data_IF_635966451653
#
_entry.id   IF_635966451653
#
_cell.length_a   1.000
_cell.length_b   1.000
_cell.length_c   1.000
_cell.angle_alpha   90.00
_cell.angle_beta   90.00
_cell.angle_gamma   90.00
#
_symmetry.space_group_name_H-M   'P 1'
#
loop_
_entity.id
_entity.type
_entity.pdbx_description
1 polymer ?
#
# COMPACT_ATOMS: atom_id res chain seq x y z
N UNK A 1 -1.55 -10.66 6.15
CA UNK A 1 -0.11 -10.71 6.09
C UNK A 1 0.26 -9.28 5.63
N UNK A 2 1.57 -9.07 5.51
CA UNK A 2 1.96 -7.97 4.16
C UNK A 2 3.72 -8.03 4.82
N UNK A 3 4.50 -7.36 3.83
CA UNK A 3 5.33 -6.98 4.04
C UNK A 3 6.24 -8.16 3.36
N UNK A 4 5.74 -9.31 2.95
CA UNK A 4 6.30 -10.23 2.58
C UNK A 4 7.27 -10.01 1.31
N UNK A 5 8.43 -10.95 1.87
CA UNK A 5 9.77 -11.37 0.83
C UNK A 5 10.07 -12.45 0.65
N UNK A 6 10.98 -12.50 -0.22
CA UNK A 6 10.89 -13.99 -0.96
C UNK A 6 12.03 -15.13 0.28
N UNK A 7 11.80 -13.84 1.78
CA UNK A 7 12.19 -15.15 2.90
C UNK A 7 11.94 -14.39 4.46
N UNK A 8 11.05 -13.62 4.17
CA UNK A 8 10.40 -13.15 5.36
C UNK A 8 8.82 -12.95 5.02
N UNK A 9 8.05 -12.14 6.00
CA UNK A 9 6.90 -12.24 5.90
C UNK A 9 6.34 -11.60 7.42
N UNK A 10 5.73 -10.69 7.53
CA UNK A 10 5.07 -9.90 8.93
C UNK A 10 3.61 -10.12 9.08
N UNK A 11 3.37 -11.18 9.69
CA UNK A 11 1.63 -11.42 10.49
C UNK A 11 1.48 -10.45 11.23
N UNK A 12 0.26 -9.68 10.89
CA UNK A 12 -0.71 -8.91 12.11
C UNK A 12 -1.96 -9.40 12.34
N UNK A 13 -2.09 -9.02 13.67
CA UNK A 13 -3.53 -9.62 14.13
C UNK A 13 -4.03 -8.35 15.08
N UNK A 14 -5.31 -8.80 15.53
CA UNK A 14 -5.30 -8.12 17.16
C UNK A 14 -6.43 -9.09 17.45
N UNK A 15 -6.69 -9.00 18.44
CA UNK A 15 -7.39 -9.52 19.75
C UNK A 15 -8.50 -8.68 20.28
N UNK A 16 -9.90 -9.37 21.11
CA UNK A 16 -10.66 -8.44 21.77
C UNK A 16 -10.03 -7.86 23.41
N UNK A 17 -8.84 -8.55 23.51
CA UNK A 17 -8.54 -8.00 25.07
C UNK A 17 -7.41 -9.05 25.43
N UNK A 18 -6.41 -8.69 26.64
CA UNK A 18 -5.13 -9.28 26.50
C UNK A 18 -4.94 -10.85 26.62
N UNK A 19 -4.00 -11.44 25.39
CA UNK A 19 -4.13 -13.06 25.31
C UNK A 19 -2.60 -13.41 24.81
N UNK A 20 -2.51 -14.35 25.22
CA UNK A 20 -1.25 -14.99 24.69
C UNK A 20 -1.51 -15.52 23.46
N UNK A 21 -0.56 -15.19 22.75
CA UNK A 21 -0.82 -16.00 20.97
C UNK A 21 0.86 -16.42 20.59
N UNK A 22 0.40 -17.42 20.08
CA UNK A 22 1.71 -18.70 19.44
C UNK A 22 0.91 -18.90 17.97
N UNK A 23 2.03 -18.78 17.00
CA UNK A 23 2.12 -18.66 15.91
C UNK A 23 2.48 -19.96 15.32
N UNK A 24 2.31 -21.18 14.58
CA UNK A 24 3.06 -22.66 14.16
C UNK A 24 2.96 -22.07 12.64
N UNK A 25 3.94 -21.99 11.72
CA UNK A 25 3.90 -22.33 10.35
C UNK A 25 4.80 -23.28 9.53
N UNK A 26 4.35 -23.78 8.03
CA UNK A 26 5.04 -24.60 7.47
C UNK A 26 5.00 -24.42 6.06
N UNK A 27 5.41 -24.89 5.03
CA UNK A 27 4.95 -25.08 3.59
C UNK A 27 3.62 -25.83 3.33
N UNK A 28 3.14 -25.60 2.96
CA UNK A 28 1.52 -26.37 2.64
C UNK A 28 2.10 -27.62 2.68
N UNK A 29 3.10 -28.03 1.76
CA UNK A 29 3.38 -29.22 0.96
C UNK A 29 3.69 -30.17 2.72
N UNK A 30 4.46 -29.58 3.74
CA UNK A 30 5.00 -30.54 4.84
C UNK A 30 3.74 -30.37 5.80
N UNK A 31 3.07 -29.41 5.65
CA UNK A 31 1.25 -29.48 6.18
C UNK A 31 0.50 -31.13 6.00
N UNK A 32 0.36 -31.66 4.58
CA UNK A 32 -0.29 -32.21 4.06
C UNK A 32 0.42 -33.57 3.96
N UNK A 33 2.10 -33.66 3.89
CA UNK A 33 2.17 -35.11 4.36
C UNK A 33 2.40 -35.42 5.80
N UNK A 34 2.19 -34.73 6.51
CA UNK A 34 1.79 -34.60 8.62
C UNK A 34 0.85 -35.57 8.06
N UNK A 35 -0.29 -34.80 7.88
CA UNK A 35 -1.51 -34.99 7.45
C UNK A 35 -2.23 -36.69 7.18
N UNK A 36 -0.91 -37.01 6.47
CA UNK A 36 -0.92 -38.82 5.50
C UNK A 36 0.00 -39.73 6.60
N UNK A 37 0.88 -39.57 7.23
CA UNK A 37 1.82 -39.94 7.79
C UNK A 37 2.12 -39.70 8.97
N UNK A 38 1.77 -40.78 10.23
CA UNK A 38 1.55 -40.41 11.41
C UNK A 38 3.31 -40.37 12.37
N UNK A 39 4.43 -40.66 11.34
CA UNK A 39 5.40 -40.42 11.73
C UNK A 39 6.20 -39.79 10.92
N UNK A 40 5.91 -39.11 10.39
CA UNK A 40 6.71 -37.87 9.30
C UNK A 40 7.23 -36.64 10.48
N UNK A 41 8.12 -36.35 11.01
CA UNK A 41 8.64 -35.05 11.04
C UNK A 41 8.98 -34.30 10.32
N UNK A 42 7.67 -33.64 9.90
CA UNK A 42 7.82 -32.29 9.27
C UNK A 42 8.70 -31.26 10.23
N UNK A 43 9.09 -30.37 10.00
CA UNK A 43 9.55 -29.06 10.41
C UNK A 43 8.78 -28.04 10.49
N UNK A 44 8.09 -27.84 11.85
CA UNK A 44 6.59 -27.09 11.66
C UNK A 44 7.62 -25.80 12.77
N UNK A 45 8.05 -24.57 12.17
CA UNK A 45 8.51 -23.65 12.88
C UNK A 45 7.35 -22.87 13.64
N UNK A 46 7.54 -22.92 14.96
CA UNK A 46 6.97 -22.13 16.19
C UNK A 46 7.41 -20.64 16.69
N UNK A 47 6.45 -19.86 16.56
CA UNK A 47 6.82 -18.44 17.34
C UNK A 47 6.93 -18.97 19.18
N UNK A 48 7.80 -17.74 19.75
CA UNK A 48 7.94 -17.58 21.01
C UNK A 48 6.55 -17.19 21.04
N UNK A 49 6.08 -17.38 23.01
CA UNK A 49 4.82 -16.82 23.01
C UNK A 49 4.74 -15.42 23.40
N UNK A 50 3.60 -14.00 22.89
CA UNK A 50 3.91 -13.41 22.50
C UNK A 50 2.53 -12.93 23.37
N UNK A 51 2.01 -11.80 23.76
CA UNK A 51 1.02 -10.98 24.68
C UNK A 51 0.96 -9.70 23.99
N UNK A 52 -1.13 -9.47 23.81
CA UNK A 52 -1.19 -8.86 23.27
C UNK A 52 -2.04 -7.85 24.88
N UNK A 53 -1.19 -6.59 24.72
CA UNK A 53 -1.96 -5.12 25.44
C UNK A 53 -2.77 -4.13 25.07
N UNK A 54 -3.15 -3.64 25.86
CA UNK A 54 -3.91 -2.15 25.81
C UNK A 54 -3.10 -1.35 24.78
N UNK A 55 -2.05 -1.37 25.51
CA UNK A 55 -0.67 -0.15 24.87
C UNK A 55 -0.99 -0.09 23.26
N UNK A 56 -1.13 -1.04 22.76
CA UNK A 56 -1.35 -1.45 21.07
C UNK A 56 -2.70 -1.71 20.88
N UNK A 57 -3.49 -1.10 21.37
CA UNK A 57 -4.48 -1.66 21.13
C UNK A 57 -5.05 -3.17 21.34
N UNK A 58 -4.42 -3.90 21.37
CA UNK A 58 -4.33 -5.51 21.32
C UNK A 58 -3.79 -5.97 19.85
N UNK A 59 -3.14 -5.10 19.38
CA UNK A 59 -2.60 -5.46 18.04
C UNK A 59 -1.35 -5.79 18.23
N UNK A 60 -0.63 -6.88 17.36
CA UNK A 60 0.46 -7.80 17.50
C UNK A 60 1.02 -7.85 16.23
N UNK A 61 2.03 -6.98 15.93
CA UNK A 61 2.58 -7.95 14.52
C UNK A 61 4.29 -8.65 14.61
N UNK A 62 3.83 -10.12 14.06
CA UNK A 62 4.86 -11.25 14.27
C UNK A 62 5.75 -10.88 12.88
N UNK A 63 6.85 -10.76 12.79
CA UNK A 63 8.08 -10.84 12.05
C UNK A 63 8.21 -12.90 11.41
N UNK A 64 7.87 -13.47 10.79
CA UNK A 64 8.74 -14.60 10.32
C UNK A 64 9.73 -14.56 9.00
N UNK A 65 10.90 -15.08 9.61
CA UNK A 65 12.42 -15.14 9.30
C UNK A 65 12.38 -16.43 8.63
N UNK A 66 13.55 -16.31 7.72
CA UNK A 66 13.61 -18.02 7.11
C UNK A 66 13.00 -18.67 6.48
N UNK A 67 12.23 -18.01 5.53
CA UNK A 67 11.35 -18.57 5.02
C UNK A 67 11.92 -18.72 3.58
N UNK A 68 11.47 -20.23 2.62
CA UNK A 68 11.45 -20.57 1.40
C UNK A 68 10.96 -19.44 0.29
N UNK A 69 11.84 -18.91 -1.03
CA UNK A 69 11.04 -18.63 -1.49
C UNK A 69 10.03 -19.02 -2.59
N UNK A 70 9.22 -18.32 -3.34
CA UNK A 70 8.24 -18.67 -4.22
C UNK A 70 7.88 -19.82 -3.47
N UNK A 71 6.90 -19.81 -2.19
CA UNK A 71 6.57 -21.18 -1.27
C UNK A 71 5.59 -20.32 -0.95
N UNK A 72 4.56 -21.68 -0.88
CA UNK A 72 2.86 -21.31 -0.11
C UNK A 72 3.18 -21.92 1.14
N UNK A 73 2.82 -21.02 2.34
CA UNK A 73 3.13 -21.29 3.49
C UNK A 73 1.36 -21.35 4.36
N UNK A 74 1.37 -22.47 5.09
CA UNK A 74 0.16 -22.45 6.22
C UNK A 74 0.58 -22.22 7.30
N UNK A 75 0.29 -21.40 7.91
CA UNK A 75 -0.22 -21.00 9.12
C UNK A 75 -0.79 -20.86 10.06
N UNK A 76 -1.21 -21.34 11.61
CA UNK A 76 -1.78 -21.27 12.67
C UNK A 76 -1.78 -20.27 13.27
N UNK A 77 -3.04 -19.71 14.18
CA UNK A 77 -2.68 -18.79 15.18
C UNK A 77 -3.52 -19.39 16.52
N UNK A 78 -2.79 -19.76 17.44
CA UNK A 78 -3.31 -20.16 18.60
C UNK A 78 -3.52 -18.83 19.46
N UNK A 79 -4.62 -18.82 19.90
CA UNK A 79 -4.16 -17.88 21.38
C UNK A 79 -5.17 -18.81 22.65
N UNK A 80 -4.51 -17.94 23.72
CA UNK A 80 -5.11 -18.69 25.29
C UNK A 80 -5.29 -17.30 26.27
N UNK A 81 -6.02 -17.28 27.23
CA UNK A 81 -6.15 -16.37 28.44
C UNK A 81 -4.49 -16.55 29.24
N UNK A 82 -4.06 -15.62 29.73
CA UNK A 82 -3.23 -15.71 30.36
C UNK A 82 -2.94 -16.23 32.21
N UNK A 83 -2.69 -17.36 32.15
CA UNK A 83 -2.84 -18.47 33.39
C UNK A 83 -2.64 -19.96 33.04
N UNK A 84 -3.24 -20.54 31.49
CA UNK A 84 -3.59 -21.57 31.07
C UNK A 84 -2.41 -21.64 29.35
N UNK A 85 -1.46 -22.68 29.86
CA UNK A 85 -0.21 -22.43 28.57
C UNK A 85 -0.79 -22.81 27.55
N UNK A 86 -0.44 -21.93 26.56
CA UNK A 86 -0.67 -22.01 24.91
C UNK A 86 -0.47 -23.28 24.59
N UNK A 87 0.17 -24.25 24.83
CA UNK A 87 0.76 -25.78 25.22
C UNK A 87 -0.19 -26.90 25.35
N UNK A 88 -1.54 -26.14 26.20
CA UNK A 88 -2.36 -27.27 26.48
C UNK A 88 -3.11 -27.62 25.53
N UNK A 89 -3.86 -28.84 25.18
CA UNK A 89 -4.85 -29.09 24.89
C UNK A 89 -6.26 -28.26 24.87
N UNK A 90 -6.09 -27.74 24.98
CA UNK A 90 -7.41 -26.52 25.21
C UNK A 90 -6.67 -24.96 24.49
N UNK A 91 -5.41 -24.60 23.74
CA UNK A 91 -5.03 -23.78 23.10
C UNK A 91 -6.24 -23.94 21.99
N UNK A 92 -6.69 -22.82 21.60
CA UNK A 92 -7.79 -22.81 20.85
C UNK A 92 -7.32 -22.48 19.36
N UNK A 93 -6.83 -22.92 18.22
CA UNK A 93 -6.65 -22.62 16.87
C UNK A 93 -7.60 -21.54 16.40
N UNK A 94 -7.58 -19.85 16.80
CA UNK A 94 -7.70 -18.93 16.27
C UNK A 94 -8.02 -18.72 14.63
N UNK A 95 -7.10 -18.46 14.47
CA UNK A 95 -7.09 -18.65 12.53
C UNK A 95 -6.35 -19.55 12.16
N UNK A 96 -6.13 -19.32 10.90
CA UNK A 96 -5.45 -20.33 9.51
C UNK A 96 -5.16 -19.30 8.90
N UNK A 97 -4.06 -18.72 8.25
CA UNK A 97 -4.03 -18.29 6.92
C UNK A 97 -2.76 -18.55 5.98
N UNK A 98 -3.09 -18.37 5.10
CA UNK A 98 -1.85 -19.03 3.83
C UNK A 98 -1.56 -17.83 3.36
N UNK A 99 -0.44 -17.74 2.56
CA UNK A 99 0.28 -16.78 2.13
C UNK A 99 1.56 -17.42 1.17
N UNK A 100 1.73 -16.79 -0.26
CA UNK A 100 3.03 -17.58 -0.77
C UNK A 100 4.04 -16.01 -0.49
N UNK A 101 5.42 -16.57 -0.44
CA UNK A 101 6.51 -15.87 -0.57
C UNK A 101 6.85 -15.09 -2.21
N UNK A 102 7.68 -14.11 -1.88
CA UNK A 102 7.82 -13.76 -3.42
C UNK A 102 8.81 -14.54 -3.98
N UNK A 103 9.19 -14.61 -5.13
CA UNK A 103 10.28 -15.28 -5.91
C UNK A 103 11.87 -14.78 -5.26
N UNK A 104 12.65 -15.47 -5.43
CA UNK A 104 14.19 -14.94 -5.15
C UNK A 104 14.31 -13.88 -6.41
N UNK A 105 15.15 -13.10 -6.36
CA UNK A 105 16.23 -12.20 -7.28
C UNK A 105 16.53 -12.71 -8.55
N UNK A 106 16.95 -13.78 -8.76
CA UNK A 106 16.96 -14.82 -9.76
C UNK A 106 16.03 -15.36 -10.83
N UNK A 107 14.74 -15.48 -10.22
CA UNK A 107 13.21 -16.16 -10.31
C UNK A 107 12.74 -14.96 -11.80
N UNK A 108 12.46 -15.69 -12.49
CA UNK A 108 11.50 -14.82 -13.60
C UNK A 108 10.58 -15.52 -13.89
N UNK A 109 9.91 -16.18 -12.27
CA UNK A 109 8.63 -15.90 -12.57
C UNK A 109 7.58 -15.26 -12.31
N UNK A 110 6.34 -14.66 -13.11
CA UNK A 110 5.40 -13.76 -13.26
C UNK A 110 5.26 -13.32 -11.80
N UNK A 111 4.39 -12.17 -11.86
CA UNK A 111 4.23 -11.50 -10.62
C UNK A 111 2.95 -11.13 -11.01
N UNK A 112 1.69 -10.87 -10.33
CA UNK A 112 0.38 -10.69 -10.26
C UNK A 112 0.06 -9.82 -8.88
N UNK A 113 0.07 -8.50 -8.98
CA UNK A 113 -0.81 -7.92 -7.68
C UNK A 113 -1.37 -6.43 -8.33
N UNK A 114 -2.62 -6.28 -7.20
CA UNK A 114 -3.31 -5.18 -7.79
C UNK A 114 -2.62 -3.52 -6.45
N UNK A 115 -3.44 -2.67 -6.98
CA UNK A 115 -3.10 -1.87 -6.51
C UNK A 115 -4.20 -0.72 -6.20
N UNK A 116 -4.19 0.35 -5.68
CA UNK A 116 -5.32 1.33 -4.93
C UNK A 116 -5.50 1.71 -4.02
N UNK A 117 -6.22 3.00 -3.27
CA UNK A 117 -6.16 3.48 -1.95
C UNK A 117 -7.88 4.66 -1.84
N UNK A 118 -7.49 5.09 -1.22
CA UNK A 118 -8.88 5.96 -0.83
C UNK A 118 -10.50 5.28 -0.14
N UNK A 119 -10.24 4.29 0.93
CA UNK A 119 -11.12 3.46 1.55
C UNK A 119 -11.44 4.53 2.12
N UNK A 120 -13.09 4.64 2.21
CA UNK A 120 -14.20 4.99 3.19
C UNK A 120 -14.05 6.78 3.62
N UNK A 121 -13.68 7.55 2.88
CA UNK A 121 -13.89 8.74 3.03
C UNK A 121 -15.26 9.51 2.12
N UNK A 122 -15.09 10.84 1.91
CA UNK A 122 -16.13 11.62 2.09
C UNK A 122 -17.41 11.05 2.37
N UNK A 123 -18.18 10.67 2.93
CA UNK A 123 -19.69 10.00 3.41
C UNK A 123 -19.80 8.88 3.12
N UNK A 124 -18.97 8.42 2.33
CA UNK A 124 -19.11 6.96 1.56
C UNK A 124 -17.86 5.84 2.52
N UNK A 125 -18.20 5.83 3.92
CA UNK A 125 -17.62 5.05 4.88
C UNK A 125 -18.60 3.77 5.00
N UNK A 126 -17.86 2.69 5.58
CA UNK A 126 -18.54 1.46 5.88
C UNK A 126 -20.57 1.14 5.85
N UNK A 127 -20.51 0.59 4.70
CA UNK A 127 -22.26 0.13 4.71
C UNK A 127 -22.52 -0.80 5.12
N UNK A 128 -23.73 -1.77 5.73
CA UNK A 128 -23.95 -3.17 6.06
C UNK A 128 -22.47 -3.91 6.33
N UNK A 129 -22.62 -5.25 6.58
CA UNK A 129 -21.92 -6.09 6.98
C UNK A 129 -20.56 -6.42 5.99
N UNK A 130 -21.26 -6.32 4.70
CA UNK A 130 -19.89 -6.62 3.68
C UNK A 130 -19.12 -5.40 3.53
N UNK A 131 -19.56 -4.10 3.94
CA UNK A 131 -18.71 -2.87 4.10
C UNK A 131 -18.57 -2.53 2.60
N UNK A 132 -17.39 -2.90 1.90
CA UNK A 132 -16.96 -2.63 0.88
C UNK A 132 -16.57 -3.65 -0.02
N UNK A 133 -17.33 -4.25 -1.17
CA UNK A 133 -17.40 -5.31 -1.89
C UNK A 133 -16.70 -5.24 -3.01
N UNK A 134 -15.92 -4.38 -3.12
CA UNK A 134 -14.71 -4.03 -4.37
C UNK A 134 -13.56 -5.11 -3.66
N UNK A 135 -13.21 -5.63 -2.51
CA UNK A 135 -12.71 -6.59 -2.17
C UNK A 135 -12.72 -7.69 -2.84
N UNK A 136 -14.29 -8.26 -2.93
CA UNK A 136 -14.41 -9.21 -3.04
C UNK A 136 -14.08 -9.57 -4.78
N UNK A 137 -14.26 -8.69 -5.38
CA UNK A 137 -14.02 -8.33 -7.14
C UNK A 137 -11.84 -8.91 -6.62
N UNK A 138 -11.50 -7.61 -5.43
CA UNK A 138 -10.30 -7.63 -5.84
C UNK A 138 -9.42 -9.64 -6.26
N UNK A 139 -10.40 -10.22 -4.38
CA UNK A 139 -10.26 -11.68 -4.46
C UNK A 139 -10.11 -12.14 -5.46
N UNK A 140 -11.02 -12.43 -6.15
CA UNK A 140 -10.91 -13.31 -7.77
C UNK A 140 -9.88 -13.32 -8.60
N UNK A 141 -8.91 -12.34 -8.20
CA UNK A 141 -8.06 -12.16 -9.44
C UNK A 141 -6.29 -12.31 -8.98
N UNK A 142 -6.72 -13.44 -7.97
CA UNK A 142 -5.63 -14.36 -7.58
C UNK A 142 -4.49 -13.67 -7.52
N UNK A 143 -4.22 -12.83 -7.03
CA UNK A 143 -3.16 -11.72 -5.84
C UNK A 143 -1.95 -12.45 -5.67
N UNK A 144 -0.49 -12.44 -5.97
CA UNK A 144 0.50 -12.58 -4.94
C UNK A 144 0.51 -11.53 -4.21
N UNK A 145 0.37 -10.05 -4.11
CA UNK A 145 0.13 -9.15 -3.04
C UNK A 145 -0.95 -7.57 -3.51
N UNK A 146 -1.18 -7.07 -2.85
CA UNK A 146 -1.89 -5.81 -2.84
C UNK A 146 -0.81 -4.36 -2.67
N UNK A 147 -0.66 -3.38 -3.21
CA UNK A 147 -0.10 -2.32 -2.64
C UNK A 147 -1.36 -1.01 -2.42
N UNK A 148 -1.39 -0.97 -0.89
CA UNK A 148 -2.59 -0.08 -0.94
C UNK A 148 -1.93 1.44 -0.50
N UNK A 149 -2.43 2.23 -1.67
CA UNK A 149 -1.31 3.56 -1.69
C UNK A 149 -1.89 4.70 -0.58
N UNK A 150 -2.28 4.45 0.14
CA UNK A 150 -2.79 5.35 1.09
C UNK A 150 -3.91 5.85 1.37
N UNK A 151 -4.63 6.68 2.30
CA UNK A 151 -6.11 6.91 2.73
C UNK A 151 -6.58 5.21 2.89
N UNK A 152 -6.18 4.59 3.84
CA UNK A 152 -6.68 3.09 4.00
C UNK A 152 -7.91 3.63 5.38
N UNK A 153 -7.93 4.76 5.96
CA UNK A 153 -9.50 5.61 6.51
C UNK A 153 -9.16 6.77 6.32
N UNK A 154 -9.97 7.42 6.72
CA UNK A 154 -10.29 9.55 6.92
C UNK A 154 -10.38 9.71 8.06
N UNK A 155 -8.74 9.88 9.11
CA UNK A 155 -9.59 10.52 10.12
C UNK A 155 -10.10 11.69 9.87
N UNK A 156 -9.97 12.03 9.48
CA UNK A 156 -10.24 14.27 9.27
C UNK A 156 -11.61 13.76 8.61
N UNK A 157 -12.89 12.86 8.11
CA UNK A 157 -13.81 12.68 7.39
C UNK A 157 -14.91 12.05 8.86
N UNK A 158 -15.99 12.69 8.86
CA UNK A 158 -17.21 12.16 9.43
C UNK A 158 -18.22 11.17 8.71
N UNK A 159 -18.42 10.20 9.23
CA UNK A 159 -19.16 8.94 8.82
C UNK A 159 -20.33 8.89 9.42
N UNK A 160 -21.54 9.97 9.23
CA UNK A 160 -22.54 10.04 9.35
C UNK A 160 -23.79 8.58 9.16
N UNK A 161 -24.71 8.27 10.18
CA UNK A 161 -25.20 6.97 10.11
C UNK A 161 -26.61 7.30 10.64
N UNK A 162 -27.79 7.06 9.49
CA UNK A 162 -27.61 6.32 8.20
C UNK A 162 -26.89 7.38 7.31
N UNK A 163 -26.46 6.98 5.60
CA UNK A 163 -26.69 5.88 5.68
C UNK A 163 -24.92 4.17 5.70
N UNK A 164 -24.21 5.06 6.84
CA UNK A 164 -23.39 3.99 7.48
C UNK A 164 -23.39 3.32 8.68
N UNK A 165 -22.45 2.47 8.48
CA UNK A 165 -22.45 1.86 9.96
C UNK A 165 -22.09 2.94 11.25
N UNK A 166 -22.53 2.59 12.62
CA UNK A 166 -22.96 3.42 13.28
C UNK A 166 -21.67 3.53 13.89
N UNK A 167 -20.78 4.66 14.75
CA UNK A 167 -19.19 4.31 15.29
C UNK A 167 -18.23 4.85 14.66
N UNK A 168 -18.41 5.60 14.12
CA UNK A 168 -17.46 6.42 13.24
C UNK A 168 -17.35 8.26 12.91
N UNK A 169 -18.71 8.73 12.87
CA UNK A 169 -18.96 9.82 13.30
C UNK A 169 -18.55 10.53 13.95
N UNK A 170 -17.37 10.59 13.62
CA UNK A 170 -16.58 11.78 14.36
C UNK A 170 -15.12 12.05 13.43
N UNK A 171 -14.10 13.01 13.58
CA UNK A 171 -12.74 13.85 13.46
C UNK A 171 -11.91 12.85 14.32
N UNK A 172 -11.33 12.48 13.79
CA UNK A 172 -10.16 11.53 14.67
C UNK A 172 -8.81 12.63 15.07
N UNK A 173 -8.49 13.37 16.39
CA UNK A 173 -7.70 14.11 16.98
C UNK A 173 -7.00 13.16 17.71
N UNK A 174 -7.10 12.27 18.38
CA UNK A 174 -6.42 11.76 19.62
C UNK A 174 -6.20 9.83 18.87
N UNK A 175 -4.91 9.71 19.48
CA UNK A 175 -4.62 7.97 19.30
C UNK A 175 -5.89 7.14 19.75
N UNK A 176 -6.73 7.11 20.30
CA UNK A 176 -8.15 6.41 20.27
C UNK A 176 -9.00 6.43 19.16
N UNK A 177 -9.01 7.69 19.04
CA UNK A 177 -9.97 7.83 17.91
C UNK A 177 -9.71 7.66 16.75
N UNK A 178 -8.31 7.63 16.18
CA UNK A 178 -7.80 7.22 14.81
C UNK A 178 -7.76 5.25 14.93
N UNK A 179 -7.25 4.91 16.48
CA UNK A 179 -7.50 3.16 16.65
C UNK A 179 -8.55 3.07 16.35
N UNK A 180 -9.85 3.64 16.49
CA UNK A 180 -11.50 3.42 16.41
C UNK A 180 -11.94 3.73 14.96
N UNK A 181 -11.45 4.51 13.89
CA UNK A 181 -11.17 4.46 12.80
C UNK A 181 -10.92 3.52 12.39
N UNK A 182 -9.48 2.79 12.51
CA UNK A 182 -9.08 1.45 11.66
C UNK A 182 -10.00 0.28 12.27
N UNK A 183 -10.58 0.75 13.30
CA UNK A 183 -11.35 -0.69 14.10
C UNK A 183 -12.75 -0.70 12.73
N UNK A 184 -13.23 0.75 12.74
CA UNK A 184 -14.49 0.72 12.12
C UNK A 184 -13.79 0.26 10.57
N UNK A 185 -12.94 0.30 9.91
CA UNK A 185 -12.57 -0.20 8.22
C UNK A 185 -12.63 -1.77 8.58
N UNK A 186 -11.99 -1.96 9.73
CA UNK A 186 -11.82 -3.57 10.01
C UNK A 186 -12.96 -4.39 9.97
N UNK A 187 -14.54 -3.68 10.95
CA UNK A 187 -15.71 -4.16 10.66
C UNK A 187 -15.88 -4.81 9.35
N UNK A 188 -15.57 -4.04 8.33
CA UNK A 188 -15.96 -4.64 7.00
C UNK A 188 -15.92 -6.57 6.85
N UNK A 189 -16.69 -7.04 6.08
CA UNK A 189 -16.18 -8.55 6.03
C UNK A 189 -15.59 -8.80 4.82
N UNK A 190 -15.78 -8.27 4.06
CA UNK A 190 -15.24 -8.21 2.43
C UNK A 190 -13.49 -7.99 2.77
N UNK A 191 -12.99 -6.68 3.26
CA UNK A 191 -11.89 -6.16 3.65
C UNK A 191 -11.02 -7.04 4.73
N UNK A 192 -12.01 -7.69 5.67
CA UNK A 192 -11.53 -9.24 6.48
C UNK A 192 -10.94 -10.39 5.86
N UNK A 193 -11.68 -10.55 4.52
CA UNK A 193 -11.85 -11.71 4.19
C UNK A 193 -10.39 -11.54 2.97
N UNK A 194 -10.14 -10.34 2.44
CA UNK A 194 -9.15 -10.31 1.42
C UNK A 194 -7.94 -10.07 2.31
N UNK A 195 -8.14 -10.03 3.23
CA UNK A 195 -6.36 -9.07 4.01
C UNK A 195 -6.33 -10.54 4.76
N UNK A 196 -7.01 -11.66 5.12
CA UNK A 196 -6.51 -12.62 5.14
C UNK A 196 -5.97 -13.13 4.06
N UNK A 197 -6.43 -13.69 3.01
CA UNK A 197 -5.95 -13.91 1.84
C UNK A 197 -4.58 -13.67 1.05
N UNK A 198 -4.78 -11.83 0.85
CA UNK A 198 -3.49 -11.07 0.30
C UNK A 198 -2.74 -11.11 0.56
N UNK A 199 -1.62 -10.91 1.01
CA UNK A 199 -0.47 -10.02 1.30
C UNK A 199 -0.56 -8.21 1.37
N UNK A 200 -0.53 -7.81 1.80
CA UNK A 200 -0.24 -6.22 1.51
C UNK A 200 0.97 -5.27 2.21
N UNK A 201 0.98 -4.73 1.13
CA UNK A 201 2.07 -3.21 1.75
C UNK A 201 1.35 -2.12 1.60
N UNK A 202 1.66 -1.36 2.37
CA UNK A 202 1.32 -0.24 2.94
C UNK A 202 1.59 0.91 2.91
N UNK A 203 1.46 1.87 2.63
CA UNK A 203 1.85 3.38 2.63
C UNK A 203 0.49 4.51 2.92
N UNK A 204 0.91 5.43 3.88
CA UNK A 204 -0.27 6.17 4.04
C UNK A 204 -0.20 7.23 2.87
N UNK A 205 -0.98 7.98 2.98
CA UNK A 205 -1.46 9.00 2.19
C UNK A 205 -2.36 10.33 3.55
N UNK A 206 -2.95 11.42 3.11
CA UNK A 206 -3.16 12.58 3.58
C UNK A 206 -3.65 12.10 5.18
N UNK A 207 -5.20 11.19 4.45
CA UNK A 207 -6.07 11.35 5.03
C UNK A 207 -5.82 10.45 6.54
N UNK A 208 -5.14 9.32 6.52
CA UNK A 208 -3.95 8.74 7.66
C UNK A 208 -4.09 9.83 8.90
N UNK A 209 -4.12 11.21 8.77
CA UNK A 209 -3.63 12.42 9.58
C UNK A 209 -4.88 13.27 9.49
N UNK A 210 -4.90 14.24 8.13
CA UNK A 210 -5.81 14.82 7.77
C UNK A 210 -5.42 15.52 6.59
N UNK A 211 -6.72 15.64 5.58
CA UNK A 211 -6.24 16.04 4.16
C UNK A 211 -5.68 17.18 4.00
N UNK A 212 -4.68 16.90 2.92
CA UNK A 212 -3.05 17.93 2.55
C UNK A 212 -2.61 18.12 3.88
N UNK A 213 -2.34 16.74 4.89
CA UNK A 213 -1.00 17.14 5.99
C UNK A 213 0.37 17.42 5.12
N UNK A 214 0.99 18.19 5.51
CA UNK A 214 2.37 17.93 4.70
C UNK A 214 3.46 18.19 5.88
N UNK A 215 4.20 17.26 6.28
CA UNK A 215 5.65 16.91 6.60
C UNK A 215 5.44 17.08 8.26
N UNK A 216 6.59 17.25 9.12
CA UNK A 216 6.99 17.07 10.44
C UNK A 216 6.00 18.34 11.14
N UNK A 217 5.74 19.61 10.74
CA UNK A 217 4.89 20.27 10.93
C UNK A 217 3.15 19.95 11.46
N UNK A 218 2.88 19.19 11.06
CA UNK A 218 1.38 18.39 11.42
C UNK A 218 1.92 18.01 13.03
N UNK A 219 0.79 18.42 13.73
CA UNK A 219 0.34 18.22 15.30
C UNK A 219 0.13 16.99 15.26
N UNK A 220 -0.33 16.86 14.25
CA UNK A 220 -1.43 15.02 14.28
C UNK A 220 -0.29 13.90 13.60
N UNK A 221 0.56 14.62 12.99
CA UNK A 221 1.00 13.31 12.04
C UNK A 221 1.35 11.88 13.02
N UNK A 222 1.94 12.26 14.29
CA UNK A 222 2.81 11.49 15.08
C UNK A 222 1.96 10.68 15.61
N UNK A 223 0.17 10.59 15.83
CA UNK A 223 0.20 9.90 16.73
C UNK A 223 -0.60 9.27 15.30
N UNK A 224 -1.43 9.36 13.98
CA UNK A 224 -1.81 8.88 12.68
C UNK A 224 -0.58 8.04 12.66
N UNK A 225 0.31 8.51 12.65
CA UNK A 225 1.37 7.49 12.04
C UNK A 225 1.37 6.07 12.60
N UNK A 226 1.34 6.82 14.55
CA UNK A 226 1.30 5.18 15.38
C UNK A 226 -0.13 4.48 15.19
N UNK A 227 -1.25 4.62 14.98
CA UNK A 227 -2.11 4.27 14.51
C UNK A 227 -2.01 3.48 13.12
N UNK A 228 -1.34 4.10 11.98
CA UNK A 228 -0.86 3.55 10.93
C UNK A 228 -0.14 2.07 11.15
N UNK A 229 1.34 2.35 12.14
CA UNK A 229 1.90 1.40 12.15
C UNK A 229 0.99 0.20 13.03
N UNK A 230 0.00 0.34 14.20
CA UNK A 230 -0.74 -0.26 15.11
C UNK A 230 -1.47 -1.91 14.50
N UNK A 231 -2.01 -0.33 13.14
CA UNK A 231 -3.07 -1.25 12.22
C UNK A 231 -2.97 -2.53 11.10
N UNK A 232 -1.40 -1.90 11.13
CA UNK A 232 -0.93 -2.34 9.30
C UNK A 232 0.59 -3.51 9.54
N UNK A 233 0.44 -3.97 8.52
CA UNK A 233 1.49 -5.04 8.57
C UNK A 233 2.88 -4.82 7.83
N UNK A 234 3.47 -3.07 8.23
CA UNK A 234 4.46 -2.21 8.20
C UNK A 234 5.21 -3.06 8.74
N UNK A 235 6.83 -3.44 8.27
CA UNK A 235 8.02 -3.49 8.79
C UNK A 235 8.56 -2.09 9.76
N UNK A 236 9.31 -2.37 10.36
CA UNK A 236 10.14 -1.36 10.96
C UNK A 236 11.27 -1.69 10.46
N UNK A 237 11.91 -0.77 10.26
CA UNK A 237 13.38 -0.54 10.28
C UNK A 237 14.42 -0.42 11.33
N UNK A 238 15.20 -0.82 10.70
CA UNK A 238 16.26 -1.42 12.34
C UNK A 238 17.26 0.03 12.69
N UNK A 239 17.62 0.57 11.60
CA UNK A 239 18.07 1.93 11.24
C UNK A 239 17.24 3.62 11.81
N UNK A 240 15.81 3.14 11.50
CA UNK A 240 14.74 4.66 11.87
C UNK A 240 13.63 3.87 11.75
N UNK A 241 13.30 4.05 13.22
CA UNK A 241 11.82 3.14 13.44
C UNK A 241 10.64 3.77 12.89
N UNK A 242 11.01 5.21 12.44
CA UNK A 242 9.95 5.46 11.84
C UNK A 242 9.55 5.99 10.37
N UNK A 243 10.76 5.28 9.61
CA UNK A 243 10.69 5.26 8.15
C UNK A 243 9.56 4.23 7.64
N UNK A 244 8.80 4.80 6.32
CA UNK A 244 8.17 3.96 5.75
C UNK A 244 7.79 3.25 4.27
N UNK A 245 9.13 4.19 3.88
CA UNK A 245 9.59 4.18 2.91
C UNK A 245 10.31 2.63 2.20
N UNK A 246 10.27 2.38 1.74
CA UNK A 246 10.76 1.21 1.25
C UNK A 246 10.59 0.15 -0.13
N UNK A 247 11.99 -0.51 -0.53
CA UNK A 247 12.16 -1.07 -1.25
C UNK A 247 11.63 -2.78 -1.52
N UNK A 248 11.03 -2.92 -2.07
CA UNK A 248 10.34 -4.58 -2.42
C UNK A 248 10.71 -5.02 -3.87
N UNK A 249 11.83 -6.44 -3.56
CA UNK A 249 11.88 -7.12 -4.73
C UNK A 249 11.32 -8.01 -5.38
N UNK A 250 10.77 -8.40 -6.28
CA UNK A 250 9.81 -9.31 -6.38
C UNK A 250 10.19 -10.60 -7.88
N UNK A 251 10.98 -10.87 -7.72
CA UNK A 251 11.57 -12.01 -8.81
C UNK A 251 13.03 -11.05 -9.38
N UNK A 252 13.30 -11.59 -10.58
CA UNK A 252 14.47 -10.75 -11.43
C UNK A 252 13.69 -9.91 -12.11
N UNK A 253 12.45 -9.69 -12.47
CA UNK A 253 11.62 -8.94 -13.54
C UNK A 253 11.05 -7.68 -12.48
N UNK A 254 10.61 -7.43 -11.02
CA UNK A 254 10.18 -6.53 -10.75
C UNK A 254 10.90 -5.72 -9.10
N UNK A 255 10.80 -4.36 -9.47
CA UNK A 255 11.66 -4.07 -8.28
C UNK A 255 10.52 -2.94 -8.33
N UNK A 256 9.75 -2.60 -6.53
CA UNK A 256 8.99 -1.69 -6.02
C UNK A 256 9.67 -0.59 -5.07
N UNK A 257 9.80 0.69 -5.31
CA UNK A 257 9.81 1.56 -4.71
C UNK A 257 9.17 2.55 -4.33
N UNK A 258 8.98 2.28 -3.10
CA UNK A 258 7.22 2.95 -1.92
C UNK A 258 7.28 3.53 -1.54
N UNK A 259 7.42 5.09 -1.94
CA UNK A 259 7.85 6.24 -1.18
C UNK A 259 6.85 6.92 -0.43
N UNK A 260 6.90 7.43 0.31
CA UNK A 260 6.29 8.32 1.36
C UNK A 260 6.35 9.53 0.81
N UNK A 261 5.25 10.02 0.05
CA UNK A 261 5.40 11.53 -0.07
C UNK A 261 5.04 12.34 0.97
N UNK A 262 4.64 12.22 2.28
CA UNK A 262 3.98 12.22 3.38
C UNK A 262 4.57 12.90 4.37
N UNK A 263 5.52 12.28 4.99
CA UNK A 263 6.33 12.53 6.70
C UNK A 263 7.19 14.06 6.40
N UNK A 264 8.27 13.75 4.94
CA UNK A 264 9.10 14.72 4.63
C UNK A 264 9.26 15.94 4.05
N UNK A 265 8.14 16.09 3.60
CA UNK A 265 7.50 16.89 2.80
C UNK A 265 7.70 18.43 3.32
N UNK A 266 8.31 19.42 2.95
CA UNK A 266 8.13 20.74 3.05
C UNK A 266 6.46 21.06 2.88
N UNK A 267 6.16 22.66 4.03
CA UNK A 267 4.78 22.55 3.21
C UNK A 267 4.39 22.80 1.98
N UNK A 268 3.16 22.88 1.92
CA UNK A 268 2.86 22.78 0.36
C UNK A 268 2.35 24.18 0.21
N UNK A 269 2.10 25.37 0.87
CA UNK A 269 2.07 26.31 0.66
C UNK A 269 3.33 27.12 0.22
N UNK A 270 4.33 26.42 0.66
CA UNK A 270 5.80 27.09 0.09
C UNK A 270 6.07 26.98 -1.17
N UNK A 271 6.79 28.05 -1.69
CA UNK A 271 6.78 28.10 -3.14
C UNK A 271 8.04 27.17 -3.51
N UNK A 272 7.75 26.39 -4.84
CA UNK A 272 8.80 25.67 -5.14
C UNK A 272 10.18 26.26 -5.91
N UNK A 273 11.14 25.57 -5.04
CA UNK A 273 12.73 25.94 -4.91
C UNK A 273 13.52 25.14 -4.70
N UNK A 274 14.79 25.48 -4.54
CA UNK A 274 16.00 25.09 -4.31
C UNK A 274 15.87 23.99 -2.53
N UNK A 275 14.54 24.60 -1.69
CA UNK A 275 14.93 23.94 -0.17
C UNK A 275 13.38 23.05 -0.12
N UNK A 276 13.13 23.49 -1.18
CA UNK A 276 11.45 22.42 -1.34
C UNK A 276 11.44 21.19 -1.71
N UNK A 277 10.87 19.64 -0.41
CA UNK A 277 10.80 18.81 -1.18
C UNK A 277 9.47 18.14 -0.51
N UNK A 278 9.52 17.09 -1.00
CA UNK A 278 8.22 16.24 -1.08
C UNK A 278 9.12 14.94 -0.44
N UNK A 279 10.15 14.31 -0.50
CA UNK A 279 10.33 13.27 0.32
C UNK A 279 11.84 13.20 1.15
N UNK A 280 12.40 14.36 1.17
CA UNK A 280 13.58 14.94 1.76
C UNK A 280 14.87 14.51 1.52
N UNK A 281 16.00 14.83 1.77
CA UNK A 281 17.24 14.37 0.84
C UNK A 281 17.55 13.23 1.17
N UNK A 282 17.30 12.19 2.28
CA UNK A 282 17.52 11.06 2.97
C UNK A 282 16.90 10.10 1.90
N UNK A 283 15.24 10.20 1.71
CA UNK A 283 14.42 9.41 0.72
C UNK A 283 14.85 9.69 -0.55
N UNK A 284 14.58 11.06 -1.29
CA UNK A 284 15.62 11.41 -2.66
C UNK A 284 16.58 11.09 -2.72
N UNK A 285 17.81 10.71 -2.07
CA UNK A 285 19.19 10.37 -1.95
C UNK A 285 18.97 8.23 -2.60
N UNK A 286 18.04 7.79 -1.47
CA UNK A 286 18.21 6.27 -1.45
C UNK A 286 17.09 5.69 -2.50
N UNK A 287 15.87 6.90 -3.25
CA UNK A 287 15.22 6.50 -4.24
C UNK A 287 16.50 6.83 -5.40
N UNK A 288 17.16 7.49 -5.72
CA UNK A 288 17.85 7.98 -6.82
C UNK A 288 19.28 6.60 -7.05
N UNK A 289 19.68 6.55 -6.15
CA UNK A 289 20.72 5.67 -5.68
C UNK A 289 20.34 3.93 -6.13
N UNK A 290 19.04 3.44 -5.54
CA UNK A 290 18.78 2.04 -5.48
C UNK A 290 17.99 2.23 -6.93
N UNK A 291 17.06 3.36 -7.75
CA UNK A 291 16.70 3.38 -9.13
C UNK A 291 18.59 2.60 -10.19
N UNK A 292 19.30 3.64 -9.61
CA UNK A 292 20.65 3.23 -10.39
C UNK A 292 21.47 2.06 -10.75
N UNK A 293 21.22 1.46 -9.49
CA UNK A 293 21.40 -0.11 -8.81
C UNK A 293 20.42 -1.19 -9.23
N UNK A 294 19.43 -1.11 -9.53
CA UNK A 294 18.36 -2.00 -9.66
C UNK A 294 18.72 -2.76 -10.92
N UNK A 295 18.76 -4.09 -10.53
CA UNK A 295 19.28 -5.20 -11.85
C UNK A 295 17.95 -5.66 -12.19
N UNK A 296 16.27 -4.72 -12.03
CA UNK A 296 15.21 -5.63 -12.32
C UNK A 296 14.89 -4.69 -13.90
N UNK A 297 14.55 -5.71 -14.16
CA UNK A 297 13.43 -5.39 -15.70
C UNK A 297 12.51 -4.14 -15.64
N UNK A 298 11.57 -4.22 -15.00
CA UNK A 298 10.36 -3.65 -14.52
C UNK A 298 10.98 -2.84 -13.05
N UNK A 299 10.99 -1.34 -12.72
CA UNK A 299 11.55 -0.32 -11.97
C UNK A 299 10.13 0.52 -11.90
N UNK A 300 9.43 -0.21 -10.62
CA UNK A 300 7.96 0.91 -10.24
C UNK A 300 8.09 1.57 -9.31
N UNK A 301 7.88 2.96 -9.39
CA UNK A 301 7.67 4.29 -8.27
C UNK A 301 6.62 3.94 -8.18
N UNK A 302 6.21 3.80 -6.74
CA UNK A 302 5.14 3.73 -5.95
C UNK A 302 4.75 5.11 -5.26
N UNK A 303 4.38 5.69 -5.96
CA UNK A 303 3.76 7.25 -5.20
C UNK A 303 2.55 7.36 -5.32
N UNK A 304 1.89 7.96 -4.16
CA UNK A 304 0.45 8.43 -3.51
C UNK A 304 0.03 9.25 -4.62
N UNK A 305 0.86 10.21 -4.49
CA UNK A 305 -0.06 12.01 -5.93
C UNK A 305 1.20 11.65 -6.90
N UNK A 306 -0.21 11.71 -7.88
CA UNK A 306 0.02 11.66 -9.75
C UNK A 306 1.07 12.90 -9.95
N UNK A 307 2.32 12.21 -10.93
CA UNK A 307 3.21 13.46 -11.51
C UNK A 307 2.69 14.93 -12.24
N UNK A 308 1.81 14.42 -12.91
CA UNK A 308 0.97 15.64 -13.98
C UNK A 308 -0.26 16.37 -13.24
N UNK A 309 -0.56 15.45 -12.24
CA UNK A 309 -1.98 16.20 -12.09
C UNK A 309 -1.89 17.49 -11.01
N UNK A 310 -2.14 18.79 -11.23
CA UNK A 310 -2.30 19.66 -10.24
C UNK A 310 -3.16 19.54 -9.09
N UNK A 311 -2.97 19.03 -7.65
CA UNK A 311 -4.51 19.24 -6.90
C UNK A 311 -4.02 20.72 -6.02
N UNK A 312 -4.95 21.88 -6.58
CA UNK A 312 -4.49 23.21 -5.65
C UNK A 312 -5.56 22.75 -4.60
N UNK A 313 -4.92 23.39 -3.43
CA UNK A 313 -5.30 23.05 -2.14
C UNK A 313 -6.88 23.30 -2.26
N UNK A 314 -7.97 22.79 -1.45
CA UNK A 314 -8.87 22.37 -1.08
C UNK A 314 -9.28 23.86 -0.36
N UNK A 315 -10.67 24.31 -0.15
CA UNK A 315 -10.86 25.25 0.57
C UNK A 315 -10.44 25.47 1.77
N UNK A 316 -9.48 26.20 2.15
CA UNK A 316 -8.68 26.42 3.62
C UNK A 316 -7.15 25.91 3.64
N UNK A 317 -6.91 24.97 2.33
CA UNK A 317 -5.84 24.31 2.26
C UNK A 317 -5.10 25.31 1.60
N UNK A 318 -4.20 26.06 1.69
CA UNK A 318 -3.03 26.61 0.31
C UNK A 318 -1.87 25.48 -0.31
N UNK A 319 -1.57 26.18 -1.19
CA UNK A 319 -1.06 25.28 -2.24
C UNK A 319 -0.92 23.96 -3.10
N UNK A 320 -0.37 23.30 -3.51
CA UNK A 320 -0.29 22.29 -4.73
C UNK A 320 0.17 21.45 -3.73
N UNK A 321 -0.61 20.12 -3.65
CA UNK A 321 -0.39 19.14 -2.81
C UNK A 321 0.89 17.71 -3.72
N UNK A 322 0.50 17.60 -4.87
CA UNK A 322 0.71 16.67 -6.04
C UNK A 322 2.42 17.21 -6.16
N UNK A 323 2.95 16.47 -7.25
CA UNK A 323 4.28 16.73 -7.66
C UNK A 323 3.86 18.04 -8.86
N UNK A 324 2.79 18.03 -9.00
CA UNK A 324 2.97 19.53 -10.02
C UNK A 324 2.60 20.50 -10.15
N UNK A 325 2.87 21.64 -10.56
CA UNK A 325 2.84 22.91 -9.55
C UNK A 325 1.25 23.69 -9.82
N UNK A 326 0.94 24.21 -9.69
CA UNK A 326 0.04 25.26 -9.35
C UNK A 326 0.42 26.60 -10.56
N UNK A 327 -0.76 27.22 -10.53
CA UNK A 327 -0.17 28.69 -11.21
C UNK A 327 0.12 29.58 -9.73
N UNK A 328 0.03 29.07 -8.73
CA UNK A 328 -0.04 29.76 -7.68
C UNK A 328 1.93 29.96 -7.46
N UNK A 329 2.51 28.86 -8.07
CA UNK A 329 4.15 28.71 -7.94
C UNK A 329 4.28 27.70 -6.72
N UNK A 330 3.39 27.01 -6.57
CA UNK A 330 3.48 25.88 -5.30
C UNK A 330 3.89 24.96 -5.96
N UNK A 331 3.78 23.56 -4.80
CA UNK A 331 4.26 21.91 -6.19
C UNK A 331 5.36 21.68 -5.73
N UNK A 332 5.84 20.68 -6.54
CA UNK A 332 7.36 19.94 -6.42
C UNK A 332 7.58 19.48 -7.02
N UNK A 333 7.99 20.28 -8.00
CA UNK A 333 8.08 20.13 -10.02
C UNK A 333 9.69 20.10 -9.77
N UNK A 334 10.15 20.80 -8.93
CA UNK A 334 11.72 21.19 -9.27
C UNK A 334 12.24 19.60 -8.32
N UNK A 335 11.82 19.36 -7.72
CA UNK A 335 12.24 17.38 -6.94
C UNK A 335 11.77 16.61 -7.84
N UNK A 336 10.66 16.57 -8.45
CA UNK A 336 9.91 15.50 -9.35
C UNK A 336 11.04 15.55 -10.47
N UNK A 337 12.02 16.87 -10.98
CA UNK A 337 12.23 16.82 -12.34
C UNK A 337 13.92 16.32 -12.04
N UNK A 338 14.05 16.29 -11.00
CA UNK A 338 15.67 15.64 -10.28
C UNK A 338 15.36 14.09 -10.52
N UNK A 339 13.81 13.53 -9.91
CA UNK A 339 13.87 11.86 -10.52
C UNK A 339 14.07 11.73 -11.86
N UNK A 340 13.20 12.90 -12.63
CA UNK A 340 12.75 12.63 -13.89
C UNK A 340 14.38 12.66 -14.91
N UNK A 341 15.19 13.73 -14.49
CA UNK A 341 16.36 13.90 -15.08
C UNK A 341 17.52 12.80 -14.88
N UNK A 342 17.63 11.75 -13.49
CA UNK A 342 18.03 10.92 -13.45
C UNK A 342 17.55 9.83 -14.08
N UNK A 343 16.34 9.43 -14.18
CA UNK A 343 15.90 8.39 -15.47
C UNK A 343 16.35 8.45 -16.98
N UNK A 344 16.00 10.11 -17.35
CA UNK A 344 16.31 10.35 -18.45
C UNK A 344 18.12 10.45 -18.65
N UNK A 345 18.77 10.91 -17.74
CA UNK A 345 20.34 10.62 -17.85
C UNK A 345 21.35 9.64 -18.02
N UNK A 346 20.56 8.59 -17.61
CA UNK A 346 21.19 7.08 -17.37
C UNK A 346 20.24 6.21 -18.33
N UNK A 347 19.60 6.65 -19.55
CA UNK A 347 18.73 5.97 -20.03
C UNK A 347 18.20 5.02 -19.76
N UNK A 348 17.93 4.98 -18.53
CA UNK A 348 16.63 4.23 -17.58
C UNK A 348 15.65 3.70 -18.88
N UNK A 349 15.34 2.08 -18.76
CA UNK A 349 13.98 1.92 -19.52
C UNK A 349 13.38 1.17 -18.69
N UNK A 350 12.09 0.83 -18.80
CA UNK A 350 11.25 -0.15 -18.20
C UNK A 350 10.38 0.68 -16.39
N UNK A 351 10.67 2.02 -16.78
CA UNK A 351 9.94 2.71 -15.39
C UNK A 351 8.47 3.18 -15.62
N UNK A 352 8.29 2.53 -14.73
CA UNK A 352 6.27 2.95 -14.29
C UNK A 352 6.39 3.66 -13.06
N UNK A 353 5.11 4.50 -13.29
CA UNK A 353 4.79 5.32 -12.09
C UNK A 353 3.40 4.93 -11.71
N UNK A 354 3.09 4.52 -9.88
CA UNK A 354 1.58 3.92 -10.09
C UNK A 354 1.49 5.05 -8.69
N UNK A 355 0.22 5.45 -8.66
CA UNK A 355 -0.17 6.73 -8.38
C UNK A 355 -2.13 6.33 -7.40
N UNK A 356 -2.40 7.77 -6.52
CA UNK A 356 -3.78 7.34 -6.19
C UNK A 356 -4.16 8.62 -5.95
N UNK A 357 -5.07 8.79 -5.12
CA UNK A 357 -5.23 9.86 -4.72
C UNK A 357 -6.20 11.10 -5.24
N UNK A 358 -6.30 11.12 -6.33
CA UNK A 358 -7.46 11.93 -7.33
C UNK A 358 -8.65 11.53 -7.62
N UNK A 359 -9.26 10.36 -6.91
CA UNK A 359 -10.45 9.18 -7.22
C UNK A 359 -10.92 9.23 -8.27
N UNK A 360 -10.04 9.02 -9.86
CA UNK A 360 -10.43 8.37 -10.94
C UNK A 360 -9.32 8.03 -11.48
N UNK A 361 -9.42 7.86 -12.76
CA UNK A 361 -8.45 6.63 -13.64
C UNK A 361 -7.71 7.74 -14.55
N UNK A 362 -6.23 7.69 -14.39
CA UNK A 362 -5.96 8.47 -15.50
C UNK A 362 -4.70 7.55 -15.76
N UNK A 363 -4.12 7.60 -17.11
CA UNK A 363 -2.71 6.79 -17.51
C UNK A 363 -2.20 8.09 -18.50
N UNK A 364 -0.67 7.76 -18.48
CA UNK A 364 -0.30 8.97 -19.26
C UNK A 364 1.29 7.89 -20.08
N UNK A 365 1.51 8.62 -21.22
CA UNK A 365 2.71 8.14 -21.59
C UNK A 365 3.41 9.22 -21.56
N UNK A 366 5.25 9.76 -21.00
CA UNK A 366 5.73 11.14 -21.12
C UNK A 366 7.16 10.68 -22.11
N UNK A 367 7.35 11.72 -22.53
CA UNK A 367 8.08 12.57 -23.63
C UNK A 367 9.01 13.47 -22.80
N UNK A 368 9.58 13.55 -22.15
CA UNK A 368 9.98 15.04 -21.88
C UNK A 368 11.03 15.25 -22.02
N UNK A 369 12.13 14.79 -22.86
CA UNK A 369 13.03 15.27 -24.00
C UNK A 369 12.45 14.99 -25.33
N UNK A 370 11.22 15.62 -25.80
CA UNK A 370 10.89 15.25 -26.75
C UNK A 370 11.16 15.14 -28.23
N UNK A 371 11.61 13.37 -27.56
CA UNK A 371 12.64 12.59 -28.87
C UNK A 371 11.46 11.83 -29.72
N UNK A 372 10.32 11.88 -29.19
CA UNK A 372 9.07 10.95 -29.67
C UNK A 372 8.58 9.45 -29.44
N UNK A 373 9.79 9.22 -28.45
CA UNK A 373 9.49 8.15 -27.65
C UNK A 373 9.32 8.36 -26.52
N UNK A 374 8.08 7.28 -26.01
CA UNK A 374 8.21 8.04 -24.44
C UNK A 374 9.11 7.23 -23.43
N UNK A 375 9.39 7.74 -22.09
CA UNK A 375 10.57 7.15 -21.44
C UNK A 375 10.00 6.19 -20.17
N UNK A 376 8.78 6.86 -20.09
CA UNK A 376 8.10 6.37 -18.53
C UNK A 376 6.73 6.65 -18.86
N UNK A 377 5.74 6.15 -17.88
CA UNK A 377 4.46 5.63 -18.11
C UNK A 377 4.05 5.87 -16.54
N UNK A 378 2.73 6.59 -16.10
CA UNK A 378 1.99 6.52 -14.67
C UNK A 378 1.40 6.03 -14.85
N UNK A 379 0.76 5.17 -13.79
CA UNK A 379 -0.97 4.54 -13.89
C UNK A 379 -1.71 5.24 -12.67
N UNK A 380 -2.66 5.96 -12.55
CA UNK A 380 -3.51 6.62 -11.79
C UNK A 380 -4.59 5.69 -11.62
N UNK A 381 -4.98 5.23 -10.58
CA UNK A 381 -6.61 4.44 -9.91
C UNK A 381 -6.88 4.71 -8.54
N UNK A 382 -8.32 4.33 -8.23
CA UNK A 382 -8.95 4.83 -7.29
C UNK A 382 -10.35 5.38 -7.60
N UNK A 383 -11.10 5.72 -6.93
CA UNK A 383 -10.90 5.13 -5.17
C UNK A 383 -11.66 3.34 -5.03
N UNK A 384 -11.20 3.01 -3.97
CA UNK A 384 -11.81 1.73 -3.49
C UNK A 384 -12.90 2.13 -3.14
N UNK A 385 -13.98 2.91 -2.39
CA UNK A 385 -14.78 3.51 -1.83
C UNK A 385 -15.19 5.06 -1.58
N UNK A 386 -14.14 6.22 -1.56
CA UNK A 386 -14.36 7.27 -1.21
C UNK A 386 -15.15 8.10 -2.46
N UNK A 387 -16.04 8.49 -2.17
CA UNK A 387 -16.14 9.75 -3.52
C UNK A 387 -15.25 9.55 -4.45
N UNK A 388 -15.91 9.35 -5.63
CA UNK A 388 -14.85 9.51 -7.45
C UNK A 388 -14.97 11.35 -7.21
N UNK A 389 -14.25 11.79 -7.88
CA UNK A 389 -13.60 12.88 -8.33
C UNK A 389 -13.96 13.16 -9.69
N UNK A 390 -13.74 14.24 -9.66
CA UNK A 390 -13.25 15.03 -11.11
C UNK A 390 -12.18 15.03 -11.84
N UNK A 391 -12.60 14.45 -12.83
CA UNK A 391 -11.01 14.32 -13.74
C UNK A 391 -10.39 15.20 -14.40
N UNK A 392 -9.34 15.66 -14.18
CA UNK A 392 -8.04 16.46 -14.41
C UNK A 392 -7.09 15.99 -15.46
N UNK A 393 -7.01 17.18 -16.47
CA UNK A 393 -6.26 16.96 -17.67
C UNK A 393 -4.43 17.12 -16.76
N UNK A 394 -3.79 15.94 -17.47
CA UNK A 394 -2.41 16.22 -17.15
C UNK A 394 -1.76 17.22 -17.72
N UNK A 395 -1.49 17.82 -16.68
CA UNK A 395 -0.58 19.19 -17.11
C UNK A 395 1.19 19.22 -16.41
N UNK A 396 1.79 20.51 -17.24
CA UNK A 396 3.68 20.36 -16.31
C UNK A 396 4.42 19.82 -17.37
N UNK A 397 5.40 20.54 -18.19
CA UNK A 397 6.80 20.16 -18.29
C UNK A 397 7.31 19.14 -18.58
N UNK A 398 6.41 17.47 -18.58
CA UNK A 398 6.53 16.65 -19.36
C UNK A 398 6.12 15.61 -20.37
N UNK A 399 5.40 16.21 -20.82
CA UNK A 399 4.91 16.08 -22.41
C UNK A 399 3.87 14.80 -22.25
N UNK A 400 3.03 14.63 -21.51
CA UNK A 400 2.10 13.63 -21.54
C UNK A 400 1.20 13.47 -22.52
N UNK A 401 1.11 12.65 -22.92
CA UNK A 401 0.34 11.70 -23.88
C UNK A 401 -0.83 10.64 -22.84
N UNK A 402 -2.10 11.32 -22.80
CA UNK A 402 -2.69 10.74 -22.13
C UNK A 402 -3.46 9.38 -22.60
N UNK A 403 -3.44 8.32 -22.26
CA UNK A 403 -4.18 7.10 -22.72
C UNK A 403 -5.47 6.72 -22.32
N UNK A 404 -5.70 6.99 -20.95
CA UNK A 404 -7.06 7.33 -20.19
C UNK A 404 -7.04 7.94 -19.10
N UNK A 405 -8.30 8.42 -19.10
CA UNK A 405 -8.70 9.93 -18.10
C UNK A 405 -10.24 9.87 -17.91
N UNK A 406 -10.49 8.85 -16.84
CA UNK A 406 -12.21 8.16 -16.54
C UNK A 406 -12.30 8.28 -15.12
N UNK A 407 -13.75 8.42 -15.02
CA UNK A 407 -14.03 8.56 -13.47
C UNK A 407 -15.35 8.28 -12.96
N UNK A 408 -16.14 8.35 -11.55
CA UNK A 408 -17.49 8.44 -11.68
C UNK A 408 -17.45 6.97 -10.74
N UNK A 409 -16.37 5.95 -11.16
CA UNK A 409 -16.58 4.70 -10.41
C UNK A 409 -15.68 3.84 -9.38
N UNK A 410 -15.95 3.12 -8.58
CA UNK A 410 -14.87 3.06 -7.34
C UNK A 410 -14.31 1.53 -8.55
N UNK A 411 -12.50 1.30 -8.43
CA UNK A 411 -12.04 0.75 -9.43
C UNK A 411 -10.50 0.57 -8.37
N UNK A 412 -10.17 -0.85 -8.83
CA UNK A 412 -8.45 -0.61 -8.53
C UNK A 412 -7.59 -0.99 -10.20
N UNK A 413 -6.65 -1.02 -10.09
CA UNK A 413 -5.35 -1.68 -11.24
C UNK A 413 -4.97 -2.73 -11.19
N UNK A 414 -5.31 -3.70 -11.88
CA UNK A 414 -4.59 -4.59 -11.52
C UNK A 414 -2.95 -5.24 -12.75
N UNK A 415 -2.12 -5.80 -12.28
CA UNK A 415 -0.58 -5.75 -12.99
C UNK A 415 -0.25 -7.29 -12.97
N UNK A 416 0.02 -7.54 -14.33
CA UNK A 416 0.57 -8.79 -14.28
C UNK A 416 2.35 -8.72 -15.07
N UNK A 417 3.27 -9.05 -14.33
CA UNK A 417 4.70 -8.73 -14.82
C UNK A 417 4.81 -10.16 -15.15
N UNK A 418 5.79 -10.14 -16.51
CA UNK A 418 6.55 -10.81 -16.65
C UNK A 418 8.09 -10.13 -17.13
N UNK A 419 8.98 -10.84 -17.58
CA UNK A 419 10.20 -10.96 -18.03
C UNK A 419 10.32 -9.35 -19.45
N UNK A 420 9.09 -9.79 -20.40
CA UNK A 420 9.01 -9.40 -21.75
C UNK A 420 7.80 -8.06 -21.62
N UNK A 421 7.11 -8.09 -20.38
CA UNK A 421 5.84 -7.72 -20.31
C UNK A 421 5.58 -6.91 -19.03
N UNK A 422 4.74 -5.67 -19.11
CA UNK A 422 3.74 -5.19 -17.79
C UNK A 422 2.93 -4.95 -18.30
N UNK A 423 1.94 -5.72 -17.81
CA UNK A 423 -0.31 -5.75 -18.41
C UNK A 423 -0.26 -5.05 -17.31
N UNK A 424 -1.28 -3.89 -17.70
CA UNK A 424 -2.20 -3.35 -16.67
C UNK A 424 -3.62 -3.15 -17.31
N UNK A 425 -4.44 -3.56 -16.08
CA UNK A 425 -5.73 -3.86 -16.56
C UNK A 425 -6.81 -2.68 -15.21
N UNK A 426 -7.51 -2.01 -15.58
CA UNK A 426 -8.10 -1.11 -14.42
C UNK A 426 -9.76 -2.19 -14.38
N UNK A 427 -10.45 -2.33 -13.18
CA UNK A 427 -11.37 -3.35 -12.90
C UNK A 427 -12.14 -2.27 -12.05
N UNK A 428 -13.44 -2.69 -12.21
CA UNK A 428 -14.65 -1.14 -11.85
C UNK A 428 -14.96 -2.51 -10.46
N UNK A 429 -15.85 -1.81 -9.80
CA UNK A 429 -16.46 -2.25 -8.72
C UNK A 429 -17.18 -3.26 -8.55
N UNK A 430 -17.69 -3.73 -9.59
CA UNK A 430 -18.77 -4.24 -10.76
C UNK A 430 -17.76 -5.86 -11.42
N UNK A 431 -16.60 -5.59 -11.78
CA UNK A 431 -15.66 -6.39 -11.91
C UNK A 431 -15.68 -6.49 -13.43
N UNK A 432 -15.73 -5.10 -14.14
CA UNK A 432 -15.86 -4.83 -15.22
C UNK A 432 -14.48 -4.45 -15.97
N UNK A 433 -13.52 -4.51 -16.75
CA UNK A 433 -12.83 -3.81 -16.84
C UNK A 433 -12.86 -2.54 -18.14
N UNK A 434 -12.20 -1.67 -17.20
CA UNK A 434 -12.35 -0.46 -18.19
C UNK A 434 -11.71 0.33 -18.91
N UNK A 435 -10.11 -0.24 -18.94
CA UNK A 435 -8.94 -0.21 -19.55
C UNK A 435 -7.89 -1.10 -19.69
N UNK A 436 -7.32 -1.01 -20.20
CA UNK A 436 -6.39 -2.16 -20.82
C UNK A 436 -4.93 -1.94 -21.32
N UNK A 437 -3.40 -1.93 -20.68
CA UNK A 437 -2.46 -1.40 -21.33
C UNK A 437 -1.55 -2.35 -21.48
N UNK A 438 -0.50 -2.95 -22.06
CA UNK A 438 0.45 -3.54 -22.30
C UNK A 438 1.73 -2.90 -23.08
N UNK A 439 2.79 -2.94 -21.70
CA UNK A 439 4.09 -2.34 -21.98
C UNK A 439 5.05 -3.51 -22.51
N UNK A 440 5.69 -3.66 -23.17
CA UNK A 440 6.68 -4.40 -24.17
C UNK A 440 8.18 -3.55 -23.12
N UNK A 441 9.02 -5.32 -22.59
CA UNK A 441 10.57 -4.56 -22.00
C UNK A 441 11.52 -4.28 -23.49
N UNK A 442 12.20 -3.43 -23.15
CA UNK A 442 12.91 -2.78 -24.05
C UNK A 442 13.97 -3.01 -23.46
#
# INVERSE_FOLDING_TARGET
MGDVTSQSALLWLRTDGPMMVQLEWAPVAAWDTLSKMATAVAHVARSPLFTTGSESDFTLAVPLEGLTPATRYRLYVSVGTKGREATSTEARVAARVEFTTLPDAKSHMPVTFAWSGDLGGQGRCRRGASGYPIFDVMRAQQLDFFLFLGDTMYGDNRCPSPPNEPGADFLATTLAEYRARHRDQRGAEALRRFLISVPVYVIWDDHEVRNNFAGPFDSQMPVGRQALREYWPIRVASDDPQRLYRTVRAGADLELFILDTRQYRSSNADRDGPAKTMLGEQQLQWLLSGLTESTATWKVIVTTVPLSISKGGGAGVPGNDGWAGGTDGTGFVRERQVIVDCILGRAMKNVVFLGGDVHYVQANAYDPDGDGTSDFHEFVVGPLSAAPGPQTPARGGLRPTTLINEGGYMNFGLIRVTKSSFEITVIDEAGATRFSHRLSAM
#
